data_IF_385516557131
#
_entry.id   IF_385516557131
#
_cell.length_a   1.000
_cell.length_b   1.000
_cell.length_c   1.000
_cell.angle_alpha   90.00
_cell.angle_beta   90.00
_cell.angle_gamma   90.00
#
_symmetry.space_group_name_H-M   'P 1'
#
loop_
_entity.id
_entity.type
_entity.pdbx_description
1 polymer ?
#
# COMPACT_ATOMS: atom_id res chain seq x y z
N UNK A 1 -22.58 -22.40 -30.20
CA UNK A 1 -21.15 -21.71 -31.20
C UNK A 1 -21.25 -20.47 -31.13
N UNK A 2 -20.10 -19.50 -30.46
CA UNK A 2 -19.62 -18.27 -30.99
C UNK A 2 -20.39 -17.41 -30.08
N UNK A 3 -19.89 -16.96 -29.21
CA UNK A 3 -19.34 -16.22 -28.85
C UNK A 3 -19.07 -15.61 -27.34
N UNK A 4 -17.91 -16.53 -26.77
CA UNK A 4 -17.54 -16.80 -25.20
C UNK A 4 -16.22 -15.67 -25.26
N UNK A 5 -16.18 -14.74 -26.17
CA UNK A 5 -15.37 -13.98 -26.01
C UNK A 5 -15.30 -12.21 -26.18
N UNK A 6 -15.61 -11.76 -25.15
CA UNK A 6 -15.75 -10.26 -25.31
C UNK A 6 -15.59 -9.21 -23.77
N UNK A 7 -15.25 -10.55 -22.88
CA UNK A 7 -14.89 -10.04 -21.78
C UNK A 7 -13.26 -9.52 -21.24
N UNK A 8 -12.55 -8.89 -22.06
CA UNK A 8 -10.97 -9.08 -21.95
C UNK A 8 -10.54 -7.74 -22.75
N UNK A 9 -11.79 -6.29 -23.00
CA UNK A 9 -11.51 -5.12 -23.28
C UNK A 9 -11.42 -4.10 -22.04
N UNK A 10 -11.64 -4.22 -21.21
CA UNK A 10 -10.92 -3.18 -20.40
C UNK A 10 -10.25 -3.00 -19.10
N UNK A 11 -9.11 -3.72 -19.68
CA UNK A 11 -7.55 -2.89 -18.69
C UNK A 11 -7.98 -1.73 -18.27
N UNK A 12 -9.15 -1.63 -17.28
CA UNK A 12 -8.86 0.00 -16.95
C UNK A 12 -7.41 0.33 -16.08
N UNK A 13 -6.71 1.39 -17.00
CA UNK A 13 -6.00 2.46 -16.31
C UNK A 13 -6.70 3.15 -15.03
N UNK A 14 -7.23 2.19 -14.10
CA UNK A 14 -7.30 3.01 -12.56
C UNK A 14 -6.55 3.63 -11.90
N UNK A 15 -6.58 5.16 -12.07
CA UNK A 15 -5.44 5.56 -11.61
C UNK A 15 -5.81 5.58 -9.98
N UNK A 16 -4.70 5.17 -9.19
CA UNK A 16 -4.94 5.15 -8.51
C UNK A 16 -4.03 6.17 -7.49
N UNK A 17 -4.16 7.14 -6.62
CA UNK A 17 -3.60 8.11 -5.53
C UNK A 17 -3.08 7.47 -4.29
N UNK A 18 -1.86 6.98 -4.83
CA UNK A 18 -1.12 6.60 -3.20
C UNK A 18 -0.67 7.06 -2.18
N UNK A 19 -1.18 8.45 -2.19
CA UNK A 19 -0.95 9.75 -0.96
C UNK A 19 -2.29 9.63 -0.26
N UNK A 20 -3.33 9.43 -1.19
CA UNK A 20 -4.70 9.20 -0.16
C UNK A 20 -5.03 8.00 0.28
N UNK A 21 -4.29 6.73 -0.71
CA UNK A 21 -4.42 5.67 0.34
C UNK A 21 -3.24 5.15 1.43
N UNK A 22 -2.24 5.85 1.43
CA UNK A 22 -1.09 6.00 2.67
C UNK A 22 -1.88 6.57 3.42
N UNK A 23 -2.27 7.41 3.73
CA UNK A 23 -3.14 8.36 4.63
C UNK A 23 -4.39 7.46 5.02
N UNK A 24 -5.10 7.21 4.25
CA UNK A 24 -6.36 6.00 4.59
C UNK A 24 -5.90 4.81 5.55
N UNK A 25 -4.59 4.58 5.17
CA UNK A 25 -3.82 3.78 5.72
C UNK A 25 -3.02 3.46 7.50
N UNK A 26 -3.71 4.40 8.01
CA UNK A 26 -3.29 4.74 9.35
C UNK A 26 -1.43 4.15 9.83
N UNK A 27 -0.81 4.21 8.59
CA UNK A 27 0.51 3.74 8.64
C UNK A 27 1.45 5.04 9.28
N UNK A 28 1.22 6.44 8.99
CA UNK A 28 1.88 7.15 9.93
C UNK A 28 2.05 7.31 10.94
N UNK A 29 0.31 7.04 11.59
CA UNK A 29 0.17 7.32 12.62
C UNK A 29 0.66 5.92 13.75
N UNK A 30 0.81 5.00 13.40
CA UNK A 30 1.66 3.46 13.96
C UNK A 30 3.03 3.99 13.90
N UNK A 31 3.52 4.31 13.07
CA UNK A 31 5.12 5.02 12.89
C UNK A 31 5.44 5.34 13.66
N UNK A 32 4.58 6.72 14.05
CA UNK A 32 5.09 7.57 14.94
C UNK A 32 4.53 7.48 16.46
N UNK A 33 3.57 6.83 16.77
CA UNK A 33 3.45 6.00 18.03
C UNK A 33 5.12 4.76 18.13
N UNK A 34 5.25 4.44 17.23
CA UNK A 34 6.55 3.38 17.39
C UNK A 34 7.65 4.26 17.80
N UNK A 35 7.71 5.52 17.30
CA UNK A 35 8.41 6.67 16.91
C UNK A 35 8.93 7.47 18.38
N UNK A 36 7.56 7.68 19.30
CA UNK A 36 7.43 8.23 20.66
C UNK A 36 7.64 6.73 21.42
N UNK A 37 7.28 5.61 21.14
CA UNK A 37 7.52 4.42 22.10
C UNK A 37 9.16 3.97 22.09
N UNK A 38 9.51 3.97 21.23
CA UNK A 38 10.89 3.44 21.12
C UNK A 38 12.17 4.14 20.90
N UNK A 39 13.11 4.03 21.77
CA UNK A 39 14.11 4.54 21.44
C UNK A 39 15.50 3.69 21.01
N UNK A 40 16.22 4.51 19.67
CA UNK A 40 17.13 4.02 19.29
C UNK A 40 17.51 2.39 18.20
N UNK A 41 16.28 2.41 17.40
CA UNK A 41 15.57 1.53 17.15
C UNK A 41 15.44 1.65 15.26
N UNK A 42 16.13 2.97 14.90
CA UNK A 42 16.45 3.45 14.10
C UNK A 42 16.18 2.30 12.59
N UNK A 43 17.47 1.57 12.48
CA UNK A 43 17.15 0.77 11.47
C UNK A 43 16.01 -0.31 11.32
N UNK A 44 15.38 -0.52 12.09
CA UNK A 44 14.26 -1.80 12.37
C UNK A 44 13.00 -0.97 12.28
N UNK A 45 12.64 0.32 12.69
CA UNK A 45 11.60 1.54 12.14
C UNK A 45 11.83 1.47 11.03
N UNK A 46 12.99 1.70 10.27
CA UNK A 46 13.06 1.90 8.64
C UNK A 46 12.38 0.28 7.96
N UNK A 47 13.23 -0.52 8.17
CA UNK A 47 12.30 -1.82 7.72
C UNK A 47 11.30 -2.17 8.09
N UNK A 48 10.49 -1.77 9.16
CA UNK A 48 8.75 -1.53 9.14
C UNK A 48 8.44 -0.57 8.62
N UNK A 49 8.89 0.30 8.00
CA UNK A 49 8.10 1.12 7.19
C UNK A 49 8.12 1.22 5.82
N UNK A 50 9.52 0.36 5.21
CA UNK A 50 9.39 -0.21 3.97
C UNK A 50 8.63 -1.37 3.07
N UNK A 51 8.70 -2.63 4.29
CA UNK A 51 7.37 -3.50 4.48
C UNK A 51 6.32 -3.41 4.65
N UNK A 52 6.05 -1.82 5.39
CA UNK A 52 4.23 -1.37 5.37
C UNK A 52 3.91 -0.78 3.47
N UNK A 53 5.17 -0.15 3.09
CA UNK A 53 4.45 0.38 2.03
C UNK A 53 4.88 -0.39 0.78
N UNK A 54 5.45 -1.78 0.99
CA UNK A 54 5.00 -3.18 0.08
C UNK A 54 3.57 -3.57 0.08
N UNK A 55 3.56 -3.72 1.61
CA UNK A 55 2.40 -4.03 1.84
C UNK A 55 0.81 -2.98 0.96
N UNK A 56 1.39 -1.88 1.34
CA UNK A 56 0.09 -1.12 0.54
C UNK A 56 0.01 -1.29 -0.87
N UNK A 57 1.43 -0.98 -1.52
CA UNK A 57 0.96 -1.19 -2.63
C UNK A 57 0.25 -3.02 -3.24
N UNK A 58 0.81 -3.66 -2.64
CA UNK A 58 0.51 -4.77 -2.89
C UNK A 58 -1.08 -5.26 -2.65
N UNK A 59 -1.56 -4.66 -1.58
CA UNK A 59 -3.36 -4.26 -1.33
C UNK A 59 -3.19 -3.51 -2.66
N UNK A 60 -3.03 -2.69 -3.18
CA UNK A 60 -3.75 -1.76 -4.51
C UNK A 60 -4.12 -2.48 -6.07
N UNK A 61 -2.66 -3.26 -6.30
CA UNK A 61 -2.71 -3.90 -7.06
C UNK A 61 -3.78 -5.43 -7.15
N UNK A 62 -4.31 -5.39 -6.06
CA UNK A 62 -5.58 -7.15 -6.46
C UNK A 62 -6.96 -6.24 -6.58
#
# INVERSE_FOLDING_TARGET
MLNAMTKDTAAQDATVDLQAEFEASNIDEVMDKLDRELVGLKPVKTRIREIAALLLVDRLRR
#
